data_IF_752871799384
#
_entry.id   IF_752871799384
#
_cell.length_a   1.000
_cell.length_b   1.000
_cell.length_c   1.000
_cell.angle_alpha   90.00
_cell.angle_beta   90.00
_cell.angle_gamma   90.00
#
_symmetry.space_group_name_H-M   'P 1'
#
loop_
_entity.id
_entity.type
_entity.pdbx_description
1 polymer ?
#
# COMPACT_ATOMS: atom_id res chain seq x y z
N UNK A 1 -6.47 2.05 -10.17
CA UNK A 1 -7.26 3.32 -10.22
C UNK A 1 -6.51 4.84 -10.61
N UNK A 2 -7.41 5.16 -11.26
CA UNK A 2 -6.90 6.70 -11.94
C UNK A 2 -7.19 7.58 -11.17
N UNK A 3 -7.12 7.48 -9.73
CA UNK A 3 -7.84 8.42 -9.00
C UNK A 3 -6.13 8.56 -7.89
N UNK A 4 -5.51 9.42 -8.41
CA UNK A 4 -4.34 9.82 -7.84
C UNK A 4 -4.41 10.79 -6.49
N UNK A 5 -5.48 11.02 -5.83
CA UNK A 5 -5.63 11.65 -4.41
C UNK A 5 -4.78 12.89 -4.17
N UNK A 6 -4.49 13.56 -5.14
CA UNK A 6 -3.25 14.40 -4.95
C UNK A 6 -2.21 14.89 -4.53
N UNK A 7 -1.54 13.49 -4.37
CA UNK A 7 -0.39 13.00 -3.71
C UNK A 7 0.57 14.04 -4.16
N UNK A 8 1.03 14.51 -5.07
CA UNK A 8 2.01 15.41 -5.75
C UNK A 8 1.49 17.03 -5.31
N UNK A 9 0.32 16.98 -5.55
CA UNK A 9 0.22 18.81 -5.39
C UNK A 9 0.44 18.73 -3.51
N UNK A 10 -0.16 17.52 -2.69
CA UNK A 10 0.20 18.02 -1.07
C UNK A 10 1.13 17.63 -1.45
N UNK A 11 2.49 16.98 -1.31
CA UNK A 11 4.24 16.69 -1.49
C UNK A 11 4.61 18.28 -1.65
N UNK A 12 4.15 18.53 -2.79
CA UNK A 12 4.69 19.75 -3.28
C UNK A 12 4.62 21.17 -2.53
N UNK A 13 2.84 21.09 -1.36
CA UNK A 13 2.49 21.87 -0.78
C UNK A 13 3.45 21.45 0.78
N UNK A 14 3.70 20.48 1.11
CA UNK A 14 4.67 20.11 2.20
C UNK A 14 5.84 20.68 2.02
N UNK A 15 6.40 20.39 0.99
CA UNK A 15 8.27 21.24 0.20
C UNK A 15 8.06 22.64 0.24
N UNK A 16 6.70 23.40 -0.07
CA UNK A 16 6.81 24.92 -0.22
C UNK A 16 6.75 25.48 1.18
N UNK A 17 6.43 24.71 2.62
CA UNK A 17 6.16 25.13 3.78
C UNK A 17 7.99 25.48 4.35
N UNK A 18 8.39 24.59 3.91
CA UNK A 18 10.31 24.07 4.50
C UNK A 18 10.84 25.24 2.69
N UNK A 19 10.68 26.11 2.41
CA UNK A 19 10.90 26.79 0.90
C UNK A 19 11.40 26.20 -0.28
N UNK A 20 10.68 24.77 -0.58
CA UNK A 20 11.55 24.04 -1.35
C UNK A 20 10.07 24.00 -2.57
N UNK A 21 10.70 22.86 -3.24
CA UNK A 21 9.58 22.96 -4.64
C UNK A 21 9.40 21.38 -5.26
N UNK A 22 8.40 20.76 -5.57
CA UNK A 22 8.80 19.84 -6.62
C UNK A 22 9.24 20.07 -7.60
N UNK A 23 10.49 19.44 -8.37
CA UNK A 23 10.59 20.00 -9.61
C UNK A 23 10.20 18.54 -11.18
N UNK A 24 9.96 17.49 -9.89
CA UNK A 24 9.92 16.74 -10.82
C UNK A 24 8.68 15.45 -10.15
N UNK A 25 7.81 15.15 -11.11
CA UNK A 25 6.62 14.42 -10.35
C UNK A 25 5.68 13.54 -11.47
N UNK A 26 5.56 11.95 -11.06
CA UNK A 26 4.67 11.51 -12.27
C UNK A 26 3.90 10.21 -11.47
N UNK A 27 3.24 9.98 -12.19
CA UNK A 27 2.45 8.45 -11.39
C UNK A 27 2.35 7.44 -12.34
N UNK A 28 2.42 6.37 -11.77
CA UNK A 28 2.78 4.71 -12.26
C UNK A 28 1.41 4.40 -11.59
N UNK A 29 0.18 3.81 -12.63
CA UNK A 29 -0.74 3.22 -12.19
C UNK A 29 -0.55 1.92 -12.44
N UNK A 30 -0.89 1.07 -10.78
CA UNK A 30 -1.18 -0.38 -11.16
C UNK A 30 -2.53 -0.76 -10.48
N UNK A 31 -2.96 -1.87 -10.52
CA UNK A 31 -4.02 -2.60 -10.23
C UNK A 31 -4.14 -2.42 -8.95
N UNK A 32 -5.33 -2.25 -8.01
CA UNK A 32 -5.55 -2.16 -6.64
C UNK A 32 -5.45 -3.79 -6.08
N UNK A 33 -4.24 -3.59 -4.91
CA UNK A 33 -4.31 -4.39 -3.91
C UNK A 33 -5.49 -4.06 -2.98
N UNK A 34 -6.24 -3.28 -2.84
CA UNK A 34 -7.47 -3.01 -1.62
C UNK A 34 -8.61 -4.12 -1.48
N UNK A 35 -8.24 -5.35 -1.64
CA UNK A 35 -9.30 -6.93 -1.84
C UNK A 35 -10.56 -6.32 -0.80
N UNK A 36 -10.77 -5.68 0.19
CA UNK A 36 -12.06 -5.03 0.65
C UNK A 36 -12.76 -4.70 0.10
N UNK A 37 -12.88 -4.05 -1.71
CA UNK A 37 -13.95 -3.37 -2.17
C UNK A 37 -13.08 -4.10 -4.14
N UNK A 38 -11.92 -4.85 -3.87
CA UNK A 38 -11.28 -4.71 -5.04
C UNK A 38 -11.31 -6.20 -5.36
N UNK A 39 -11.06 -6.44 -6.57
CA UNK A 39 -10.84 -8.18 -6.85
C UNK A 39 -9.66 -7.91 -8.01
N UNK A 40 -8.40 -9.18 -7.43
CA UNK A 40 -7.11 -9.06 -7.90
C UNK A 40 -7.77 -9.36 -9.38
N UNK A 41 -6.95 -8.51 -10.51
CA UNK A 41 -7.24 -9.39 -11.83
C UNK A 41 -6.27 -10.45 -11.98
N UNK A 42 -6.75 -11.53 -13.25
CA UNK A 42 -6.01 -12.47 -13.33
C UNK A 42 -4.47 -12.25 -13.44
N UNK A 43 -3.55 -13.39 -13.00
CA UNK A 43 -1.89 -13.35 -12.88
C UNK A 43 -1.41 -13.02 -14.72
N UNK A 44 -2.33 -13.42 -15.84
CA UNK A 44 -1.59 -12.91 -17.29
C UNK A 44 -1.64 -11.03 -16.94
N UNK A 45 -3.12 -10.60 -16.40
CA UNK A 45 -3.20 -9.05 -16.51
C UNK A 45 -2.24 -9.06 -15.65
N UNK A 46 -1.75 -8.91 -14.41
CA UNK A 46 -1.01 -8.80 -13.19
C UNK A 46 0.19 -8.49 -14.02
N UNK A 47 1.30 -9.61 -14.13
CA UNK A 47 2.27 -9.88 -15.41
C UNK A 47 2.31 -8.70 -16.45
N UNK A 48 1.51 -8.69 -17.16
CA UNK A 48 1.00 -7.86 -18.46
C UNK A 48 1.18 -6.20 -17.55
N UNK A 49 1.39 -5.22 -16.33
CA UNK A 49 0.69 -4.70 -15.89
C UNK A 49 1.97 -4.05 -15.53
N UNK A 50 2.89 -5.37 -14.95
CA UNK A 50 4.48 -5.10 -14.12
C UNK A 50 5.13 -4.85 -15.18
N UNK A 51 5.35 -5.65 -16.26
CA UNK A 51 5.85 -5.06 -17.49
C UNK A 51 6.21 -3.92 -18.14
N UNK A 52 4.68 -3.45 -18.43
CA UNK A 52 4.13 -2.37 -18.98
C UNK A 52 4.68 -1.15 -18.34
N UNK A 53 4.81 -1.46 -16.82
CA UNK A 53 5.51 -0.79 -15.44
C UNK A 53 6.64 -0.44 -15.62
N UNK A 54 7.17 -1.38 -15.74
CA UNK A 54 8.98 -1.41 -15.82
C UNK A 54 9.90 -0.67 -16.70
N UNK A 55 8.79 -0.76 -18.56
CA UNK A 55 9.13 0.46 -18.67
C UNK A 55 8.88 1.98 -18.59
N UNK A 56 8.23 2.46 -18.13
CA UNK A 56 7.25 3.53 -17.78
C UNK A 56 8.79 3.93 -16.49
N UNK A 57 8.70 3.25 -15.59
CA UNK A 57 9.70 3.16 -14.98
C UNK A 57 11.55 3.72 -14.81
N UNK A 58 11.95 2.90 -16.38
CA UNK A 58 13.37 3.41 -16.87
C UNK A 58 13.36 4.96 -17.57
N UNK A 59 12.27 4.91 -18.40
CA UNK A 59 11.42 6.10 -18.97
C UNK A 59 11.70 7.48 -17.93
N UNK A 60 11.05 7.22 -16.62
CA UNK A 60 10.71 8.56 -15.78
C UNK A 60 12.45 8.66 -15.16
N UNK A 61 12.73 7.24 -14.80
CA UNK A 61 14.23 7.54 -14.21
C UNK A 61 14.92 8.62 -15.20
N UNK A 62 15.39 8.07 -16.47
CA UNK A 62 16.03 8.69 -17.50
C UNK A 62 15.88 10.18 -17.52
N UNK A 63 14.25 10.70 -17.04
CA UNK A 63 14.26 12.11 -17.10
C UNK A 63 14.30 12.73 -16.28
N UNK A 64 14.67 12.30 -14.75
CA UNK A 64 15.19 12.24 -13.45
C UNK A 64 16.81 12.34 -14.01
N UNK A 65 17.21 11.33 -14.14
CA UNK A 65 18.76 11.54 -14.36
C UNK A 65 19.66 12.80 -15.44
N UNK A 66 17.86 13.34 -16.31
CA UNK A 66 18.40 14.34 -17.34
C UNK A 66 17.78 16.00 -16.60
N UNK A 67 17.59 15.59 -15.19
CA UNK A 67 17.11 17.03 -14.56
C UNK A 67 15.72 17.34 -15.06
N UNK A 68 15.16 16.84 -16.17
CA UNK A 68 13.50 17.02 -16.58
C UNK A 68 12.83 18.20 -15.76
N UNK A 69 12.56 18.92 -15.46
CA UNK A 69 10.99 19.54 -14.72
C UNK A 69 9.89 19.14 -15.28
N UNK A 70 9.19 18.11 -14.46
CA UNK A 70 8.03 18.28 -15.13
C UNK A 70 6.82 17.60 -14.00
N UNK A 71 5.73 17.89 -13.85
CA UNK A 71 4.76 17.37 -12.60
C UNK A 71 3.48 17.36 -13.58
N UNK A 72 3.39 16.06 -13.68
CA UNK A 72 1.73 15.56 -13.86
C UNK A 72 0.93 15.81 -12.70
N UNK A 73 -0.06 16.58 -13.81
CA UNK A 73 -1.69 16.85 -12.55
C UNK A 73 -2.72 16.14 -12.92
N UNK A 74 -3.63 15.94 -12.39
CA UNK A 74 -4.73 14.78 -12.48
C UNK A 74 -6.25 15.95 -12.05
N UNK A 75 -6.99 15.46 -12.76
CA UNK A 75 -8.40 16.65 -12.73
C UNK A 75 -8.84 16.29 -11.22
N UNK A 76 -8.48 15.06 -10.34
CA UNK A 76 -8.85 14.35 -8.96
C UNK A 76 -7.86 14.95 -8.38
N UNK A 77 -6.78 15.98 -8.40
CA UNK A 77 -6.11 16.86 -7.51
C UNK A 77 -6.90 18.14 -6.92
N UNK A 78 -8.01 18.34 -7.72
CA UNK A 78 -8.71 19.67 -7.15
C UNK A 78 -9.66 19.35 -6.33
N UNK A 79 -10.16 17.81 -5.97
CA UNK A 79 -10.85 17.35 -5.09
C UNK A 79 -10.02 16.69 -3.62
N UNK A 80 -8.58 16.40 -4.15
CA UNK A 80 -7.55 16.17 -3.01
C UNK A 80 -7.64 16.49 -1.78
N UNK A 81 -8.12 17.63 -1.26
CA UNK A 81 -8.13 18.12 0.18
C UNK A 81 -9.09 17.20 0.96
N UNK A 82 -9.91 17.37 0.06
CA UNK A 82 -11.60 16.77 1.08
C UNK A 82 -11.42 15.48 0.92
N UNK A 83 -10.79 14.75 -0.15
CA UNK A 83 -10.89 13.02 -0.37
C UNK A 83 -9.46 12.84 1.11
N UNK A 84 -8.68 13.90 1.18
CA UNK A 84 -7.22 13.23 1.87
C UNK A 84 -7.75 13.57 3.50
N UNK A 85 -8.83 14.37 3.91
CA UNK A 85 -9.61 14.69 4.97
C UNK A 85 -10.31 13.52 5.41
N UNK A 86 -11.31 12.94 4.74
CA UNK A 86 -11.62 11.50 5.06
C UNK A 86 -11.04 10.76 5.24
N UNK A 87 -9.91 9.92 4.34
CA UNK A 87 -9.22 9.05 3.91
C UNK A 87 -8.05 9.08 5.20
N UNK A 88 -7.74 10.19 5.91
CA UNK A 88 -7.01 10.18 7.17
C UNK A 88 -7.71 9.78 8.52
N UNK A 89 -9.08 10.16 8.47
CA UNK A 89 -9.89 9.76 9.31
C UNK A 89 -10.08 8.43 9.26
N UNK A 90 -10.33 7.62 8.27
CA UNK A 90 -10.39 6.50 8.23
C UNK A 90 -10.20 5.58 8.32
N UNK A 91 -8.41 5.95 8.46
CA UNK A 91 -6.74 4.94 8.56
C UNK A 91 -7.20 5.05 9.75
N UNK A 92 -7.36 6.30 10.39
CA UNK A 92 -6.55 6.20 11.94
C UNK A 92 -7.47 5.57 12.74
N UNK A 93 -8.83 4.93 12.58
CA UNK A 93 -9.43 4.18 13.23
C UNK A 93 -9.16 2.32 12.63
N UNK A 94 -8.85 2.10 11.40
CA UNK A 94 -8.60 0.69 10.34
C UNK A 94 -8.02 -0.20 11.46
N UNK A 95 -7.35 0.29 11.92
CA UNK A 95 -6.26 -0.99 12.63
C UNK A 95 -7.58 -2.09 13.40
N UNK A 96 -8.53 -1.46 14.07
CA UNK A 96 -9.84 -2.33 14.87
C UNK A 96 -10.68 -3.02 14.29
N UNK A 97 -10.77 -2.91 12.98
CA UNK A 97 -11.33 -3.79 11.96
C UNK A 97 -10.46 -5.06 10.87
N UNK A 98 -9.53 -5.22 12.12
CA UNK A 98 -8.45 -6.32 11.76
C UNK A 98 -8.96 -7.54 12.60
N UNK A 99 -9.13 -9.12 12.12
CA UNK A 99 -9.42 -9.88 12.51
C UNK A 99 -8.47 -11.26 12.32
N UNK A 100 -8.27 -11.91 13.30
CA UNK A 100 -7.51 -13.05 13.25
C UNK A 100 -8.50 -14.53 12.98
N UNK A 101 -8.65 -15.28 12.30
CA UNK A 101 -8.84 -16.76 12.85
C UNK A 101 -7.83 -17.71 13.67
N UNK A 102 -8.10 -17.27 14.94
CA UNK A 102 -7.53 -18.39 15.75
C UNK A 102 -7.23 -20.10 15.50
N UNK A 103 -8.64 -21.09 14.07
CA UNK A 103 -8.14 -22.10 13.86
C UNK A 103 -7.15 -22.17 12.79
N UNK A 104 -7.55 -20.90 11.99
CA UNK A 104 -6.04 -21.00 11.16
C UNK A 104 -5.00 -20.73 11.36
N UNK A 105 -4.98 -19.42 12.29
CA UNK A 105 -3.67 -19.19 12.63
C UNK A 105 -2.42 -19.94 13.10
N UNK A 106 -0.98 -20.19 12.70
CA UNK A 106 -0.45 -21.09 13.04
C UNK A 106 0.76 -20.33 14.01
N UNK A 107 0.74 -19.41 14.62
CA UNK A 107 1.30 -18.35 14.90
C UNK A 107 2.73 -17.91 14.65
N UNK A 108 2.86 -18.23 13.61
CA UNK A 108 4.04 -17.62 12.68
C UNK A 108 5.12 -16.30 12.89
N UNK A 109 4.71 -15.52 13.35
CA UNK A 109 4.64 -14.21 13.58
C UNK A 109 5.18 -13.08 12.17
N UNK A 110 4.72 -13.65 11.18
CA UNK A 110 5.26 -13.36 9.87
C UNK A 110 4.27 -11.93 9.38
N UNK A 111 3.11 -11.67 10.00
CA UNK A 111 2.58 -10.37 10.21
C UNK A 111 2.99 -9.14 11.12
N UNK A 112 4.18 -9.61 12.11
CA UNK A 112 4.25 -8.42 12.69
C UNK A 112 5.88 -8.40 12.25
N UNK A 113 6.67 -9.18 11.27
CA UNK A 113 7.61 -8.58 10.87
C UNK A 113 7.37 -7.92 9.49
N UNK A 114 6.20 -8.44 8.82
CA UNK A 114 6.11 -7.75 7.42
C UNK A 114 5.50 -6.17 7.28
N UNK A 115 5.03 -5.97 9.00
CA UNK A 115 4.46 -4.59 9.01
C UNK A 115 5.33 -3.38 8.70
N UNK A 116 4.94 -2.61 7.49
CA UNK A 116 5.98 -1.61 7.67
C UNK A 116 6.05 -0.43 9.12
N UNK A 117 5.04 -0.48 9.72
CA UNK A 117 4.72 0.60 10.23
C UNK A 117 5.13 0.52 11.65
N UNK A 118 5.17 -1.02 12.00
CA UNK A 118 5.33 -1.94 13.61
C UNK A 118 3.89 -1.46 14.21
N UNK A 119 2.89 -1.84 13.37
CA UNK A 119 1.68 -1.87 13.91
C UNK A 119 1.05 -2.97 14.34
N UNK A 120 1.70 -4.14 14.56
CA UNK A 120 1.34 -5.64 14.54
C UNK A 120 2.46 -5.97 15.68
N UNK A 121 1.84 -6.17 17.36
CA UNK A 121 2.50 -6.81 18.38
C UNK A 121 1.77 -8.49 18.48
N UNK A 122 2.72 -9.03 19.07
CA UNK A 122 2.30 -10.52 19.24
C UNK A 122 1.68 -10.42 20.84
N UNK A 123 0.54 -11.10 20.80
CA UNK A 123 0.32 -11.52 22.43
C UNK A 123 1.21 -12.82 22.90
N UNK A 124 1.16 -12.90 24.67
CA UNK A 124 1.67 -14.47 24.88
C UNK A 124 1.64 -15.33 24.29
N UNK A 125 0.67 -16.22 23.29
CA UNK A 125 -0.17 -16.41 22.72
C UNK A 125 0.33 -16.48 21.45
N UNK A 126 0.84 -15.89 21.39
CA UNK A 126 1.67 -15.13 19.48
C UNK A 126 0.54 -14.76 18.65
N UNK A 127 -0.86 -14.44 19.04
CA UNK A 127 -2.04 -14.14 18.09
C UNK A 127 -1.60 -12.36 17.95
N UNK A 128 -1.45 -11.84 17.02
CA UNK A 128 -1.21 -10.85 16.08
C UNK A 128 -2.41 -9.48 16.51
N UNK A 129 -1.50 -8.41 17.33
CA UNK A 129 -3.31 -7.31 17.60
C UNK A 129 -2.24 -6.23 16.58
N UNK A 130 -3.35 -5.41 16.23
CA UNK A 130 -2.90 -4.19 15.71
C UNK A 130 -3.06 -3.06 16.40
N UNK A 131 -2.19 -1.95 16.89
CA UNK A 131 -2.06 -0.41 16.65
C UNK A 131 -2.98 0.48 16.41
N UNK A 132 -2.75 1.60 16.58
CA UNK A 132 -3.60 3.33 16.07
C UNK A 132 -2.58 3.70 14.89
N UNK A 133 -1.06 3.11 14.84
CA UNK A 133 -0.18 3.53 13.70
C UNK A 133 -0.61 2.58 12.38
N UNK A 134 -1.76 2.02 12.47
CA UNK A 134 -1.65 1.23 11.10
C UNK A 134 -1.90 2.00 9.65
N UNK A 135 -1.61 1.95 8.86
CA UNK A 135 -1.64 2.59 7.50
C UNK A 135 -2.93 2.04 6.10
N UNK A 136 -3.28 0.67 7.07
CA UNK A 136 -4.25 -0.01 6.41
C UNK A 136 -3.50 -0.46 4.59
N UNK A 137 -2.03 -0.68 5.01
CA UNK A 137 -1.02 -1.29 3.58
C UNK A 137 -1.90 -2.61 3.90
N UNK A 138 -2.40 -3.31 3.85
CA UNK A 138 -3.01 -5.04 3.77
C UNK A 138 -1.68 -5.70 3.78
N UNK A 139 -0.35 -5.74 4.23
CA UNK A 139 0.55 -6.21 3.75
C UNK A 139 0.69 -7.64 4.91
N UNK A 140 0.16 -7.92 5.68
CA UNK A 140 0.01 -8.69 6.95
C UNK A 140 -1.15 -9.34 6.53
N UNK A 141 -2.39 -9.13 5.44
CA UNK A 141 -3.89 -9.70 5.49
C UNK A 141 -3.16 -10.58 4.20
N UNK A 142 -2.44 -9.99 2.76
CA UNK A 142 -2.04 -10.95 1.83
C UNK A 142 -0.99 -11.82 2.25
N UNK A 143 -0.11 -11.48 2.74
CA UNK A 143 0.99 -12.36 2.90
C UNK A 143 1.02 -13.40 4.38
N UNK A 144 0.02 -13.54 4.69
CA UNK A 144 -0.75 -14.48 5.67
C UNK A 144 -0.77 -16.05 5.05
N UNK A 145 0.25 -16.82 5.75
CA UNK A 145 0.41 -18.37 4.66
C UNK A 145 -0.83 -18.91 5.01
N UNK A 146 -1.40 -18.68 6.33
CA UNK A 146 -2.61 -19.65 6.46
C UNK A 146 -4.15 -18.92 5.82
N UNK A 147 -3.96 -17.20 5.40
CA UNK A 147 -4.91 -16.54 4.96
C UNK A 147 -5.87 -16.30 6.38
N UNK A 148 -5.13 -16.55 7.61
CA UNK A 148 -6.09 -16.22 8.65
C UNK A 148 -6.49 -14.57 9.66
N UNK A 149 -5.73 -14.02 8.41
CA UNK A 149 -5.99 -12.12 8.70
C UNK A 149 -7.35 -12.04 7.71
N UNK A 150 -8.36 -11.02 8.33
CA UNK A 150 -9.50 -10.69 7.91
C UNK A 150 -9.55 -9.26 8.47
N UNK A 151 -10.60 -8.60 7.47
CA UNK A 151 -10.31 -7.52 7.42
C UNK A 151 -11.89 -6.82 7.22
N UNK A 152 -12.91 -6.90 8.00
CA UNK A 152 -14.70 -6.01 8.04
C UNK A 152 -14.99 -7.16 7.69
N UNK A 153 -14.45 -8.66 7.85
CA UNK A 153 -15.09 -9.63 7.55
C UNK A 153 -15.71 -9.95 5.99
N UNK A 154 -14.70 -9.10 5.64
CA UNK A 154 -15.07 -8.94 4.00
C UNK A 154 -13.75 -9.18 2.78
N UNK A 155 -12.90 -9.92 3.91
CA UNK A 155 -11.72 -10.60 2.78
C UNK A 155 -11.36 -12.02 2.89
N UNK A 156 -12.53 -12.77 3.79
CA UNK A 156 -11.94 -14.09 4.08
C UNK A 156 -11.55 -15.00 2.85
N UNK A 157 -12.73 -14.91 1.96
CA UNK A 157 -12.82 -16.03 0.98
C UNK A 157 -12.34 -15.02 -0.56
N UNK A 158 -11.62 -14.13 -0.05
CA UNK A 158 -10.92 -13.78 -1.62
C UNK A 158 -9.35 -13.50 -1.84
N UNK A 159 -8.97 -13.71 -2.98
CA UNK A 159 -8.33 -14.09 -3.63
C UNK A 159 -6.90 -13.02 -2.91
N UNK A 160 -5.47 -13.49 -2.46
CA UNK A 160 -4.57 -12.69 -2.18
C UNK A 160 -3.36 -12.06 -2.65
N UNK A 161 -2.74 -11.14 -2.99
CA UNK A 161 -1.82 -10.76 -3.64
C UNK A 161 -0.69 -10.85 -3.44
N UNK A 162 0.59 -11.43 -3.97
CA UNK A 162 1.96 -11.09 -3.42
C UNK A 162 2.37 -11.02 -4.99
N UNK A 163 3.99 -9.81 -4.96
CA UNK A 163 4.24 -9.70 -6.02
C UNK A 163 5.22 -10.62 -7.03
N UNK A 164 5.22 -11.20 -7.43
CA UNK A 164 5.51 -12.63 -7.87
C UNK A 164 7.32 -12.35 -8.18
N UNK A 165 8.08 -11.09 -8.19
CA UNK A 165 9.12 -11.20 -7.99
C UNK A 165 9.97 -10.34 -6.93
N UNK A 166 8.92 -9.76 -5.53
CA UNK A 166 9.11 -9.60 -4.23
C UNK A 166 8.76 -10.71 -3.29
N UNK A 167 9.74 -10.96 -2.26
CA UNK A 167 9.38 -12.17 -1.46
C UNK A 167 9.10 -11.30 -0.04
N UNK A 168 8.58 -12.31 0.71
CA UNK A 168 8.20 -11.53 2.21
C UNK A 168 9.22 -11.22 3.03
N UNK A 169 10.64 -11.75 2.58
CA UNK A 169 11.95 -11.43 3.56
C UNK A 169 12.45 -10.45 2.91
N UNK A 170 12.50 -10.05 1.66
CA UNK A 170 13.17 -8.69 1.03
C UNK A 170 12.10 -7.58 1.63
N UNK A 171 10.82 -7.71 1.65
CA UNK A 171 9.83 -6.82 2.64
C UNK A 171 10.21 -6.66 3.57
N UNK A 172 10.79 -7.48 4.41
CA UNK A 172 11.03 -7.68 5.72
C UNK A 172 12.46 -6.73 6.16
N UNK A 173 13.71 -7.49 4.84
CA UNK A 173 14.69 -6.67 4.83
C UNK A 173 14.96 -5.15 4.96
N UNK A 174 14.14 -4.41 4.28
CA UNK A 174 13.71 -2.82 4.05
C UNK A 174 13.53 -2.50 5.13
N UNK A 175 12.62 -2.74 6.19
CA UNK A 175 12.54 -2.30 7.42
C UNK A 175 13.95 -1.97 7.90
N UNK A 176 15.38 -2.91 7.96
CA UNK A 176 16.24 -2.49 8.88
C UNK A 176 16.93 -0.99 8.49
#
# INVERSE_FOLDING_TARGET
SSLTGGALKMLNKCLEEKSRSLNYGRYITFFSNFIPEFKIPPEEKQLKIIADNEEIIYKYAHEIYNETKSISGNFSDFFAEKYHKKYIKDIKNSFIYFHVDKKLCNNCGLCEQICPTNSIILDDLKNPLWKNNCTLCLSCLHHCPKNAIDYKHMTKNKERYSNPKISPKELIDQKK
#
